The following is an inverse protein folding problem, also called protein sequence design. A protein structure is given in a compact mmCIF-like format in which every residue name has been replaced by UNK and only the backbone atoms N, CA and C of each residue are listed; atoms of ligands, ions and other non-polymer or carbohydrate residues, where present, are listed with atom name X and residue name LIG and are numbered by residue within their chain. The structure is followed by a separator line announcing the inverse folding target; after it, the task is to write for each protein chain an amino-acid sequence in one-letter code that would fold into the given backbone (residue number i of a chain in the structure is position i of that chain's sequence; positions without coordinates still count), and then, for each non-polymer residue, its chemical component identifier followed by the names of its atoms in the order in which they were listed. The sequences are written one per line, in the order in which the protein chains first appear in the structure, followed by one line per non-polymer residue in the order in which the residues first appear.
data_IF_797071777643
#
_entry.id   IF_797071777643
#
_cell.length_a   1.000
_cell.length_b   1.000
_cell.length_c   1.000
_cell.angle_alpha   90.00
_cell.angle_beta   90.00
_cell.angle_gamma   90.00
#
_symmetry.space_group_name_H-M   'P 1'
#
loop_
_entity.id
_entity.type
_entity.pdbx_description
1 polymer ?
#
# COMPACT_ATOMS: atom_id res chain seq x y z
N UNK A 1 -6.33 11.12 -0.70
CA UNK A 1 -5.03 10.52 0.00
C UNK A 1 -4.53 11.50 0.68
N UNK A 2 -4.32 10.88 2.07
CA UNK A 2 -4.18 10.96 3.15
C UNK A 2 -2.49 11.51 3.50
N UNK A 3 -2.28 12.38 2.71
CA UNK A 3 -0.75 13.21 2.94
C UNK A 3 -0.73 14.57 2.77
N UNK A 4 0.68 15.27 4.05
CA UNK A 4 0.70 16.44 4.31
C UNK A 4 1.90 16.43 4.74
N UNK A 5 2.71 17.81 4.61
CA UNK A 5 4.14 18.02 4.70
C UNK A 5 4.04 18.62 6.23
N UNK A 6 5.33 18.48 6.84
CA UNK A 6 5.19 19.25 8.42
C UNK A 6 6.47 19.55 8.59
N UNK A 7 6.55 20.67 8.45
CA UNK A 7 8.20 21.14 8.56
C UNK A 7 9.20 20.37 7.70
N UNK A 8 9.88 19.81 7.95
CA UNK A 8 11.02 18.95 6.76
C UNK A 8 10.72 17.48 6.64
N UNK A 9 9.14 17.03 7.26
CA UNK A 9 8.58 15.85 7.04
C UNK A 9 7.93 15.86 6.14
N UNK A 10 7.24 14.18 5.52
CA UNK A 10 6.58 14.05 4.75
C UNK A 10 4.93 12.93 5.42
N UNK A 11 4.44 13.70 5.92
CA UNK A 11 3.53 11.94 6.52
C UNK A 11 2.55 11.49 5.30
N UNK A 12 2.76 10.52 5.07
CA UNK A 12 2.12 9.52 4.45
C UNK A 12 0.89 8.92 5.60
N UNK A 13 -0.25 8.88 5.04
CA UNK A 13 -1.29 7.29 5.64
C UNK A 13 -1.24 6.26 5.05
N UNK A 14 -1.06 5.17 4.96
CA UNK A 14 -1.07 3.79 3.35
C UNK A 14 -1.43 2.55 4.70
N UNK A 15 -2.25 1.59 4.15
CA UNK A 15 -2.62 0.33 4.34
C UNK A 15 -1.46 -0.14 3.06
N UNK A 16 -0.66 -1.37 3.95
CA UNK A 16 -0.28 -2.70 3.79
C UNK A 16 -0.98 -3.96 3.67
N UNK A 17 -1.02 -4.72 2.67
CA UNK A 17 -1.66 -5.91 2.69
C UNK A 17 -0.33 -7.24 2.94
N UNK A 18 -0.74 -8.04 3.85
CA UNK A 18 0.42 -9.13 3.79
C UNK A 18 -0.41 -10.27 3.50
N UNK A 19 -0.25 -10.93 2.22
CA UNK A 19 -1.12 -11.98 1.81
C UNK A 19 -0.56 -13.42 2.00
N UNK A 20 -1.42 -14.29 2.32
CA UNK A 20 -0.21 -15.41 2.37
C UNK A 20 -1.11 -16.58 1.04
N UNK A 21 -0.18 -17.23 1.02
CA UNK A 21 -1.05 -18.84 0.31
C UNK A 21 0.29 -19.75 0.85
N UNK A 22 -0.41 -21.14 1.52
CA UNK A 22 0.06 -21.89 1.78
C UNK A 22 1.49 -21.29 2.56
N UNK A 23 2.86 -21.60 2.12
CA UNK A 23 4.06 -20.75 2.91
C UNK A 23 4.39 -19.84 2.12
N UNK A 24 3.85 -19.23 1.47
CA UNK A 24 4.40 -18.37 0.65
C UNK A 24 3.77 -16.79 0.66
N UNK A 25 4.06 -15.61 0.93
CA UNK A 25 3.83 -14.39 0.70
C UNK A 25 3.84 -13.74 -0.27
N UNK A 26 2.76 -12.94 -0.69
CA UNK A 26 2.93 -11.80 -2.01
C UNK A 26 3.64 -10.84 -1.57
N UNK A 27 5.27 -10.69 -2.36
CA UNK A 27 5.68 -9.49 -2.30
C UNK A 27 5.83 -8.75 -3.89
N UNK A 28 5.70 -7.51 -4.23
CA UNK A 28 5.74 -6.93 -5.80
C UNK A 28 7.33 -6.26 -5.39
N UNK A 29 7.84 -6.23 -6.90
CA UNK A 29 8.62 -5.12 -6.85
C UNK A 29 8.56 -4.18 -8.13
N UNK A 30 8.51 -3.20 -7.87
CA UNK A 30 8.51 -2.41 -8.74
C UNK A 30 10.00 -2.26 -9.56
N UNK A 31 9.65 -1.85 -11.18
CA UNK A 31 11.24 -1.68 -12.20
C UNK A 31 12.09 -0.93 -11.57
N UNK A 32 12.96 -0.95 -11.21
CA UNK A 32 14.28 0.01 -10.65
C UNK A 32 14.77 -0.31 -9.44
N UNK A 33 13.05 -1.00 -8.41
CA UNK A 33 13.60 -0.77 -7.03
C UNK A 33 14.43 -1.97 -6.90
N UNK A 34 15.47 -2.07 -5.58
CA UNK A 34 16.42 -2.84 -5.34
C UNK A 34 15.86 -3.65 -4.03
N UNK A 35 14.57 -3.46 -3.97
CA UNK A 35 14.35 -4.43 -2.73
C UNK A 35 12.39 -4.70 -2.98
N UNK A 36 12.28 -6.19 -2.60
CA UNK A 36 10.42 -6.24 -2.65
C UNK A 36 9.80 -5.35 -1.57
N UNK A 37 8.63 -5.34 -2.07
CA UNK A 37 7.66 -4.91 -1.01
C UNK A 37 6.80 -5.10 -0.88
N UNK A 38 5.64 -5.22 0.21
CA UNK A 38 4.14 -5.81 0.58
C UNK A 38 3.54 -4.87 -0.63
N UNK A 39 2.34 -5.41 -1.29
CA UNK A 39 1.27 -4.81 -1.72
C UNK A 39 0.88 -3.88 -0.56
N UNK A 40 0.43 -2.45 -1.30
CA UNK A 40 0.28 -1.05 -0.08
C UNK A 40 -0.65 -0.24 -1.12
N UNK A 41 -1.53 0.73 -0.56
CA UNK A 41 -2.65 1.89 -0.99
C UNK A 41 -2.19 3.02 -0.33
N UNK A 42 -2.75 4.20 -0.44
CA UNK A 42 -2.59 5.38 0.27
C UNK A 42 -4.49 4.88 0.69
N UNK A 43 -4.56 5.55 1.91
CA UNK A 43 -5.62 5.59 2.62
C UNK A 43 -6.25 7.28 2.28
N UNK A 44 -8.07 6.98 2.02
CA UNK A 44 -8.29 7.88 1.26
C UNK A 44 -9.57 8.52 2.71
N UNK A 45 -9.67 9.86 2.94
CA UNK A 45 -10.54 10.51 3.68
C UNK A 45 -11.76 9.69 3.91
N UNK A 46 -12.18 9.21 5.34
CA UNK A 46 -13.16 8.35 6.36
C UNK A 46 -13.09 6.87 5.33
N UNK A 47 -12.02 6.62 4.98
CA UNK A 47 -11.57 5.06 4.52
C UNK A 47 -11.24 4.04 5.90
N UNK A 48 -11.40 3.37 6.27
CA UNK A 48 -10.70 2.14 6.89
C UNK A 48 -9.73 1.76 6.03
N UNK A 49 -8.53 1.57 7.25
CA UNK A 49 -7.68 0.29 6.09
C UNK A 49 -8.17 -0.92 5.07
N UNK A 50 -8.75 -1.37 6.18
CA UNK A 50 -9.41 -2.67 5.04
C UNK A 50 -9.85 -2.44 3.83
N UNK A 51 -11.00 -1.37 4.15
CA UNK A 51 -11.57 -0.90 2.95
C UNK A 51 -10.51 -0.44 1.26
N UNK A 52 -9.92 0.70 2.16
CA UNK A 52 -8.53 0.30 1.06
C UNK A 52 -7.30 -0.33 0.66
N UNK A 53 -7.72 -1.74 1.46
CA UNK A 53 -7.03 -2.61 0.84
C UNK A 53 -7.93 -2.99 -0.35
N UNK A 54 -8.85 -3.55 0.08
CA UNK A 54 -10.49 -4.09 -0.97
C UNK A 54 -10.79 -3.30 -1.83
N UNK A 55 -9.61 -1.83 -1.84
CA UNK A 55 -11.04 -1.25 -3.24
C UNK A 55 -9.19 -1.47 -3.80
N UNK A 56 -7.63 -0.83 -3.29
CA UNK A 56 -6.27 -1.12 -4.28
C UNK A 56 -6.42 -2.31 -4.89
N UNK A 57 -6.97 -3.43 -4.27
CA UNK A 57 -6.78 -4.68 -5.26
C UNK A 57 -7.42 -4.99 -6.59
N UNK A 58 -8.87 -4.31 -6.07
CA UNK A 58 -9.58 -4.42 -7.16
C UNK A 58 -9.15 -3.36 -8.11
N UNK A 59 -8.83 -2.39 -7.95
CA UNK A 59 -8.08 -1.29 -8.82
C UNK A 59 -7.06 -1.86 -9.48
N UNK A 60 -6.10 -2.56 -9.27
CA UNK A 60 -5.27 -2.98 -9.48
C UNK A 60 -3.71 -1.98 -8.80
N UNK A 61 -4.43 -1.07 -8.06
CA UNK A 61 -3.25 -0.12 -7.46
C UNK A 61 -1.92 -0.62 -6.78
N UNK A 62 -2.35 -1.71 -5.85
CA UNK A 62 -1.81 -1.89 -4.37
C UNK A 62 -0.23 -2.43 -5.54
N UNK A 63 -0.45 -2.67 -6.83
CA UNK A 63 1.07 -3.28 -6.89
C UNK A 63 2.45 -2.20 -7.97
N UNK A 64 1.92 -0.99 -7.70
CA UNK A 64 2.40 -0.21 -8.34
C UNK A 64 3.54 0.79 -7.97
#
# INVERSE_FOLDING_TARGET
MISFDTGSHRFKLSAAAVIFQDEYVLLHQVDGDEFWSLPSGTIEPSEHAAQTVIREMQDGLMFR
#
